data_IF_377898807661
#
_entry.id   IF_377898807661
#
_cell.length_a   1.000
_cell.length_b   1.000
_cell.length_c   1.000
_cell.angle_alpha   90.00
_cell.angle_beta   90.00
_cell.angle_gamma   90.00
#
_symmetry.space_group_name_H-M   'P 1'
#
loop_
_entity.id
_entity.type
_entity.pdbx_description
1 polymer ?
#
# COMPACT_ATOMS: atom_id res chain seq x y z
N UNK A 1 7.02 -0.94 -6.75
CA UNK A 1 8.21 0.26 -7.51
C UNK A 1 6.86 0.89 -7.92
N UNK A 2 6.43 2.01 -8.01
CA UNK A 2 5.84 2.91 -8.94
C UNK A 2 6.66 3.75 -10.00
N UNK A 3 6.53 3.98 -11.23
CA UNK A 3 7.68 4.77 -12.26
C UNK A 3 5.82 5.96 -12.81
N UNK A 4 6.36 6.97 -12.89
CA UNK A 4 5.76 7.67 -13.61
C UNK A 4 6.27 7.77 -14.96
N UNK A 5 5.52 7.35 -16.15
CA UNK A 5 5.64 6.80 -17.71
C UNK A 5 5.06 7.31 -18.35
N UNK A 6 4.04 7.75 -18.90
CA UNK A 6 3.64 8.12 -20.36
C UNK A 6 3.55 7.29 -21.11
N UNK A 7 4.51 6.96 -21.63
CA UNK A 7 5.40 6.34 -22.78
C UNK A 7 5.65 5.11 -23.00
N UNK A 8 5.90 4.56 -21.56
CA UNK A 8 5.68 2.97 -21.44
C UNK A 8 4.97 1.69 -21.34
N UNK A 9 5.42 0.96 -22.63
CA UNK A 9 4.29 -0.40 -23.03
C UNK A 9 4.56 -1.22 -22.36
N UNK A 10 3.29 -1.51 -21.47
CA UNK A 10 3.72 -3.24 -20.79
C UNK A 10 2.96 -4.16 -21.56
N UNK A 11 3.07 -5.75 -21.15
CA UNK A 11 2.01 -6.66 -21.72
C UNK A 11 0.87 -6.58 -20.39
N UNK A 12 0.53 -6.06 -19.64
CA UNK A 12 0.02 -6.00 -18.92
C UNK A 12 -1.07 -4.44 -18.22
N UNK A 13 -2.06 -4.38 -18.42
CA UNK A 13 -2.77 -2.93 -17.94
C UNK A 13 -3.65 -3.18 -16.74
N UNK A 14 -3.38 -2.33 -16.13
CA UNK A 14 -4.91 -2.45 -14.93
C UNK A 14 -5.51 -1.39 -15.13
N UNK A 15 -6.96 -1.39 -15.05
CA UNK A 15 -7.93 -0.09 -15.70
C UNK A 15 -8.81 -0.38 -14.19
N UNK A 16 -9.27 1.10 -13.96
CA UNK A 16 -10.31 1.06 -13.15
C UNK A 16 -11.82 2.00 -13.71
N UNK A 17 -12.89 1.11 -13.15
CA UNK A 17 -14.23 1.01 -14.45
C UNK A 17 -15.30 1.60 -12.96
N UNK A 18 -15.81 2.84 -13.07
CA UNK A 18 -17.02 2.60 -12.52
C UNK A 18 -17.99 2.66 -13.51
N UNK A 19 -19.42 2.32 -12.80
CA UNK A 19 -20.06 1.55 -13.51
C UNK A 19 -20.95 2.34 -14.95
N UNK A 20 -21.03 3.57 -14.85
CA UNK A 20 -21.76 4.82 -15.75
C UNK A 20 -20.42 4.84 -17.15
N UNK A 21 -19.00 4.57 -16.90
CA UNK A 21 -17.77 4.26 -17.88
C UNK A 21 -18.10 2.99 -18.19
N UNK A 22 -18.73 2.00 -17.68
CA UNK A 22 -18.51 0.22 -18.59
C UNK A 22 -18.63 0.30 -19.89
N UNK A 23 -20.41 1.40 -20.55
CA UNK A 23 -20.49 1.10 -21.83
C UNK A 23 -19.61 1.96 -22.60
N UNK A 24 -18.23 2.51 -22.22
CA UNK A 24 -16.83 2.72 -23.05
C UNK A 24 -16.03 1.56 -23.28
N UNK A 25 -16.54 0.44 -22.55
CA UNK A 25 -15.43 -0.97 -22.71
C UNK A 25 -15.86 -1.43 -23.64
N UNK A 26 -14.60 -2.51 -24.17
CA UNK A 26 -14.71 -3.83 -25.24
C UNK A 26 -16.04 -4.29 -25.45
N UNK A 27 -16.64 -5.09 -26.41
CA UNK A 27 -17.69 -5.78 -25.83
C UNK A 27 -17.83 -6.95 -24.88
N UNK A 28 -16.14 -7.46 -25.09
CA UNK A 28 -16.14 -8.74 -24.71
C UNK A 28 -15.71 -8.30 -23.09
N UNK A 29 -15.72 -6.71 -22.58
CA UNK A 29 -15.71 -6.70 -21.06
C UNK A 29 -16.90 -6.40 -20.74
N UNK A 30 -17.71 -6.07 -21.09
CA UNK A 30 -19.33 -5.73 -21.03
C UNK A 30 -19.96 -6.48 -20.78
N UNK A 31 -20.10 -7.67 -21.39
CA UNK A 31 -20.78 -8.77 -21.96
C UNK A 31 -20.13 -9.70 -20.34
N UNK A 32 -19.11 -9.92 -19.68
CA UNK A 32 -19.55 -10.40 -18.39
C UNK A 32 -19.05 -9.63 -17.06
N UNK A 33 -18.12 -8.29 -17.30
CA UNK A 33 -18.10 -7.56 -16.29
C UNK A 33 -19.04 -6.11 -15.72
N UNK A 34 -19.60 -6.36 -14.45
CA UNK A 34 -20.41 -5.36 -13.98
C UNK A 34 -20.34 -4.18 -13.48
N UNK A 35 -18.69 -3.97 -13.21
CA UNK A 35 -18.11 -2.79 -12.76
C UNK A 35 -18.79 -2.37 -11.39
N UNK A 36 -19.42 -3.50 -10.55
CA UNK A 36 -19.58 -3.51 -9.18
C UNK A 36 -18.57 -3.17 -8.37
N UNK A 37 -18.97 -2.28 -7.44
CA UNK A 37 -18.23 -1.83 -6.61
C UNK A 37 -16.92 -3.37 -6.08
N UNK A 38 -15.49 -3.31 -6.38
CA UNK A 38 -14.78 -4.10 -6.23
C UNK A 38 -14.37 -5.47 -6.54
N UNK A 39 -15.60 -5.81 -7.80
CA UNK A 39 -15.42 -6.97 -8.66
C UNK A 39 -13.76 -6.49 -9.52
N UNK A 40 -13.81 -7.81 -9.82
CA UNK A 40 -12.48 -8.16 -10.88
C UNK A 40 -12.52 -9.02 -11.98
N UNK A 41 -12.22 -8.74 -12.79
CA UNK A 41 -12.31 -9.36 -14.05
C UNK A 41 -10.55 -9.02 -14.91
N UNK A 42 -10.40 -10.30 -16.07
CA UNK A 42 -9.35 -10.16 -16.86
C UNK A 42 -9.27 -10.79 -17.81
N UNK A 43 -8.75 -10.61 -18.47
CA UNK A 43 -8.40 -10.79 -20.11
C UNK A 43 -8.38 -10.37 -21.14
N UNK A 44 -7.58 -11.01 -22.28
CA UNK A 44 -6.54 -10.30 -22.96
C UNK A 44 -7.17 -10.28 -24.30
N UNK A 45 -7.04 -9.12 -24.11
CA UNK A 45 -7.10 -8.02 -25.97
C UNK A 45 -5.97 -7.65 -26.69
N UNK A 46 -5.86 -7.60 -27.62
CA UNK A 46 -4.83 -7.82 -28.84
C UNK A 46 -3.61 -8.03 -28.13
N UNK A 47 -3.06 -9.15 -27.22
CA UNK A 47 -2.14 -9.86 -27.02
C UNK A 47 -1.52 -8.84 -25.53
N UNK A 48 -2.68 -8.10 -25.13
CA UNK A 48 -2.18 -7.60 -23.94
C UNK A 48 -2.65 -8.13 -22.80
N UNK A 49 -1.96 -8.37 -21.49
CA UNK A 49 -3.20 -8.80 -20.42
C UNK A 49 -4.11 -7.67 -19.64
N UNK A 50 -5.40 -7.10 -19.68
CA UNK A 50 -5.94 -6.40 -19.71
C UNK A 50 -6.77 -6.58 -17.77
N UNK A 51 -6.75 -6.30 -16.87
CA UNK A 51 -6.50 -6.64 -15.45
C UNK A 51 -8.45 -5.18 -15.25
N UNK A 52 -9.52 -5.37 -14.99
CA UNK A 52 -10.54 -4.44 -14.97
C UNK A 52 -10.87 -4.56 -12.77
N UNK A 53 -10.88 -3.31 -12.51
CA UNK A 53 -11.57 -3.27 -10.79
C UNK A 53 -12.45 -2.34 -11.15
N UNK A 54 -13.50 -2.84 -10.55
CA UNK A 54 -15.32 -1.96 -10.41
C UNK A 54 -14.82 -1.37 -9.62
N UNK A 55 -15.35 -0.07 -9.52
CA UNK A 55 -15.24 1.08 -8.52
C UNK A 55 -16.74 1.21 -7.68
N UNK A 56 -17.61 0.61 -8.55
CA UNK A 56 -19.45 0.77 -8.51
C UNK A 56 -19.91 1.99 -8.85
N UNK A 57 -21.02 2.40 -8.52
CA UNK A 57 -22.08 3.76 -8.28
C UNK A 57 -20.88 4.96 -8.18
N UNK A 58 -20.46 6.20 -8.89
CA UNK A 58 -19.94 7.36 -8.63
C UNK A 58 -20.34 8.19 -7.61
N UNK A 59 -21.37 8.13 -7.29
CA UNK A 59 -22.04 9.24 -6.52
C UNK A 59 -21.94 8.52 -4.91
N UNK A 60 -21.50 7.42 -4.59
CA UNK A 60 -21.00 6.72 -3.24
C UNK A 60 -19.57 6.78 -3.53
N UNK A 61 -19.25 6.05 -4.99
CA UNK A 61 -17.26 6.32 -4.76
C UNK A 61 -16.51 7.65 -3.60
N UNK A 62 -15.76 7.09 -3.17
CA UNK A 62 -14.72 7.91 -2.09
C UNK A 62 -13.13 7.62 -2.28
N UNK A 63 -12.56 8.41 -1.99
CA UNK A 63 -10.98 7.98 -1.93
C UNK A 63 -10.37 6.66 -1.66
N UNK A 64 -10.93 6.07 -0.54
CA UNK A 64 -10.47 5.02 0.24
C UNK A 64 -11.43 4.15 -0.81
N UNK A 65 -12.61 4.34 -1.58
CA UNK A 65 -12.84 3.15 -2.21
C UNK A 65 -11.82 3.01 -3.68
N UNK A 66 -10.95 4.11 -3.69
CA UNK A 66 -9.95 4.45 -5.10
C UNK A 66 -9.09 3.24 -4.58
N UNK A 67 -8.43 3.92 -3.29
CA UNK A 67 -7.52 3.05 -2.47
C UNK A 67 -7.50 1.43 -2.23
N UNK A 68 -8.87 1.05 -1.86
CA UNK A 68 -8.85 -0.48 -2.01
C UNK A 68 -8.60 -0.98 -3.15
N UNK A 69 -9.63 -0.12 -4.30
CA UNK A 69 -9.94 -1.12 -6.00
C UNK A 69 -8.28 -1.42 -6.76
N UNK A 70 -7.35 0.15 -6.12
CA UNK A 70 -6.41 -0.18 -6.32
C UNK A 70 -5.48 -0.93 -5.73
N UNK A 71 -5.31 -1.51 -4.43
CA UNK A 71 -5.00 -2.86 -3.69
C UNK A 71 -5.41 -3.88 -4.31
N UNK A 72 -6.54 -4.43 -4.80
CA UNK A 72 -7.38 -5.33 -5.37
C UNK A 72 -6.49 -5.71 -6.80
N UNK A 73 -6.25 -4.65 -7.83
CA UNK A 73 -5.80 -4.56 -8.91
C UNK A 73 -4.05 -5.32 -8.83
N UNK A 74 -3.64 -4.60 -7.85
CA UNK A 74 -2.57 -5.07 -7.59
C UNK A 74 -1.71 -6.09 -7.11
N UNK A 75 -3.17 -6.38 -6.41
CA UNK A 75 -3.06 -7.89 -5.79
C UNK A 75 -3.19 -9.43 -6.61
N UNK A 76 -4.41 -8.83 -7.78
CA UNK A 76 -4.92 -9.63 -8.93
C UNK A 76 -3.18 -9.35 -10.19
N UNK A 77 -2.59 -8.36 -10.36
CA UNK A 77 -1.31 -8.49 -11.27
C UNK A 77 -0.61 -9.33 -10.49
N UNK A 78 -0.31 -9.27 -9.35
CA UNK A 78 0.79 -10.28 -8.68
C UNK A 78 0.28 -11.30 -8.53
N UNK A 79 -0.91 -12.05 -8.87
CA UNK A 79 -1.75 -13.62 -8.73
C UNK A 79 -1.40 -13.87 -10.14
N UNK A 80 -1.43 -12.91 -11.20
CA UNK A 80 -1.27 -13.23 -12.77
C UNK A 80 -0.01 -12.99 -12.86
N UNK A 81 1.44 -12.99 -12.27
CA UNK A 81 2.84 -12.84 -12.14
C UNK A 81 3.02 -11.48 -13.21
N UNK A 82 2.37 -10.68 -13.79
CA UNK A 82 2.56 -9.61 -14.11
C UNK A 82 3.67 -8.63 -13.36
N UNK A 83 5.19 -8.71 -13.91
CA UNK A 83 5.79 -7.93 -13.01
C UNK A 83 5.87 -6.88 -13.31
N UNK A 84 6.16 -6.28 -14.42
CA UNK A 84 5.83 -4.75 -14.83
C UNK A 84 4.43 -4.80 -15.91
N UNK A 85 3.38 -3.44 -15.40
CA UNK A 85 2.26 -3.30 -15.91
C UNK A 85 2.10 -1.86 -16.05
N UNK A 86 1.29 -1.32 -16.49
CA UNK A 86 0.95 -0.18 -16.75
C UNK A 86 -0.53 -0.14 -16.10
N UNK A 87 -0.74 1.20 -15.32
CA UNK A 87 -1.78 1.70 -14.53
C UNK A 87 -2.64 2.90 -15.26
N UNK A 88 -3.87 2.99 -15.62
CA UNK A 88 -4.69 3.51 -16.42
C UNK A 88 -5.38 4.60 -15.29
N UNK A 89 -4.72 5.46 -15.30
CA UNK A 89 -5.66 6.40 -14.01
C UNK A 89 -6.45 7.94 -14.46
N UNK A 90 -6.60 7.50 -15.87
CA UNK A 90 -7.35 9.00 -16.36
C UNK A 90 -8.52 9.03 -15.74
N UNK A 91 -9.47 8.06 -15.74
CA UNK A 91 -10.74 8.13 -15.14
C UNK A 91 -10.59 8.22 -14.02
N UNK A 92 -9.86 8.14 -12.91
CA UNK A 92 -9.70 8.65 -11.72
C UNK A 92 -9.17 10.00 -11.44
N UNK A 93 -8.39 10.32 -12.00
CA UNK A 93 -7.62 12.24 -12.00
C UNK A 93 -9.82 12.56 -12.59
N UNK A 94 -9.69 12.27 -13.16
CA UNK A 94 -11.30 12.84 -13.93
C UNK A 94 -12.06 13.53 -12.64
N UNK A 95 -12.55 12.18 -11.81
CA UNK A 95 -13.51 11.69 -10.89
C UNK A 95 -12.80 12.89 -9.75
N UNK A 96 -11.56 13.20 -9.41
CA UNK A 96 -11.30 13.37 -8.33
C UNK A 96 -9.91 14.25 -8.40
N UNK A 97 -9.48 14.64 -9.59
CA UNK A 97 -8.56 15.45 -9.50
C UNK A 97 -6.84 14.41 -9.30
N UNK A 98 -5.77 15.32 -9.40
CA UNK A 98 -4.34 14.63 -9.63
C UNK A 98 -4.21 14.16 -7.91
N UNK A 99 -4.92 14.84 -6.71
CA UNK A 99 -4.46 14.47 -5.75
C UNK A 99 -5.00 13.17 -5.75
N UNK A 100 -6.08 12.57 -6.17
CA UNK A 100 -6.52 10.99 -6.34
C UNK A 100 -5.45 10.02 -6.54
N UNK A 101 -4.23 10.56 -6.85
CA UNK A 101 -3.32 9.56 -7.00
C UNK A 101 -2.10 9.32 -6.17
N UNK A 102 -2.35 10.06 -5.13
CA UNK A 102 -1.80 9.87 -3.82
C UNK A 102 -2.85 8.61 -3.13
N UNK A 103 -4.03 8.42 -3.43
CA UNK A 103 -4.66 6.80 -2.66
C UNK A 103 -4.36 5.89 -3.81
N UNK A 104 -4.69 6.29 -5.54
CA UNK A 104 -4.31 5.25 -5.84
C UNK A 104 -3.16 4.80 -5.54
N UNK A 105 -1.79 5.14 -5.90
CA UNK A 105 -0.78 4.76 -5.54
C UNK A 105 -0.32 4.33 -3.67
N UNK A 106 -0.96 4.28 -3.24
CA UNK A 106 -0.45 3.55 -1.68
C UNK A 106 -1.33 2.73 -1.89
N UNK A 107 -2.45 2.71 -2.75
CA UNK A 107 -3.90 0.91 -2.65
C UNK A 107 -2.52 0.17 -3.22
N UNK A 108 -1.88 0.47 -4.41
CA UNK A 108 -1.24 -0.52 -5.37
C UNK A 108 -0.15 -0.69 -4.18
N UNK A 109 0.74 -0.47 -3.66
CA UNK A 109 1.72 -0.31 -2.82
C UNK A 109 1.54 -1.13 -1.51
N UNK A 110 -0.05 -1.03 -0.71
CA UNK A 110 -0.25 -1.75 0.06
C UNK A 110 -0.89 -3.18 -0.51
N UNK A 111 -1.40 -3.24 -1.67
CA UNK A 111 -1.97 -4.27 -1.93
C UNK A 111 -0.85 -5.50 -2.49
N UNK A 112 0.53 -5.24 -2.86
CA UNK A 112 1.47 -6.05 -3.29
C UNK A 112 2.16 -6.64 -1.70
N UNK A 113 1.71 -6.25 -0.57
CA UNK A 113 2.60 -7.00 0.70
C UNK A 113 2.46 -8.29 0.90
N UNK A 114 2.87 -8.57 1.29
CA UNK A 114 3.04 -9.79 1.79
C UNK A 114 4.33 -10.10 2.84
N UNK A 115 3.29 -10.55 3.90
CA UNK A 115 4.81 -11.21 5.10
C UNK A 115 5.57 -12.39 4.77
N UNK A 116 6.26 -12.38 4.60
CA UNK A 116 7.44 -13.50 4.26
C UNK A 116 8.10 -14.18 5.59
N UNK A 117 7.90 -13.23 6.82
CA UNK A 117 9.23 -13.68 8.44
C UNK A 117 9.09 -15.28 8.68
N UNK A 118 7.79 -15.89 8.19
CA UNK A 118 7.90 -17.09 8.69
C UNK A 118 7.89 -18.15 7.66
N UNK A 119 7.71 -18.25 6.27
CA UNK A 119 8.21 -19.39 5.49
C UNK A 119 9.75 -19.58 5.50
N UNK A 120 9.91 -20.98 5.52
CA UNK A 120 10.90 -22.02 5.57
C UNK A 120 11.67 -22.15 4.42
N UNK A 121 10.96 -21.68 3.56
CA UNK A 121 11.45 -21.69 1.78
C UNK A 121 10.77 -20.55 1.30
N UNK A 122 12.40 -19.57 1.59
CA UNK A 122 12.42 -17.89 0.63
C UNK A 122 11.65 -17.83 -0.71
N UNK A 123 10.74 -17.61 -1.04
CA UNK A 123 9.86 -17.19 -2.31
C UNK A 123 10.73 -16.85 -3.19
N UNK A 124 11.02 -16.74 -4.17
CA UNK A 124 11.17 -15.96 -5.29
C UNK A 124 10.68 -14.46 -4.54
N UNK A 125 11.71 -13.50 -4.04
CA UNK A 125 11.23 -12.21 -4.13
C UNK A 125 10.96 -11.68 -5.47
N UNK A 126 10.01 -11.63 -5.99
CA UNK A 126 9.55 -11.33 -7.47
C UNK A 126 8.99 -9.47 -6.95
N UNK A 127 10.00 -8.72 -7.56
CA UNK A 127 9.87 -7.03 -7.84
C UNK A 127 8.47 -6.58 -8.72
N UNK A 128 7.74 -6.12 -8.06
CA UNK A 128 6.53 -5.53 -9.10
C UNK A 128 7.35 -3.90 -9.58
N UNK A 129 6.55 -3.83 -10.66
CA UNK A 129 6.75 -2.31 -11.37
C UNK A 129 5.80 -1.88 -12.01
N UNK A 130 4.94 -0.63 -11.18
CA UNK A 130 3.59 -0.36 -11.88
C UNK A 130 4.13 1.26 -12.24
N UNK A 131 3.71 1.06 -13.80
CA UNK A 131 3.72 2.59 -14.50
C UNK A 131 2.48 3.20 -14.44
N UNK A 132 2.75 4.19 -13.88
CA UNK A 132 1.44 5.24 -13.89
C UNK A 132 1.33 6.10 -14.77
N UNK A 133 0.10 5.85 -15.85
CA UNK A 133 0.08 6.74 -17.12
C UNK A 133 -1.31 6.99 -17.45
N UNK A 134 -1.73 7.78 -17.78
CA UNK A 134 -3.29 8.51 -18.35
C UNK A 134 -3.17 10.15 -17.76
N UNK A 135 -2.26 10.94 -17.66
CA UNK A 135 -2.56 12.44 -17.35
C UNK A 135 -1.49 12.97 -18.51
N UNK A 136 -1.53 14.32 -18.54
CA UNK A 136 -0.86 15.63 -19.01
C UNK A 136 0.21 15.66 -18.87
N UNK A 137 0.89 15.18 -19.50
CA UNK A 137 2.62 15.93 -19.62
C UNK A 137 3.04 16.59 -18.31
N UNK A 138 2.39 18.19 -18.67
CA UNK A 138 2.84 19.01 -17.69
C UNK A 138 2.00 18.82 -15.99
N UNK A 139 1.55 17.98 -15.66
CA UNK A 139 1.49 17.59 -14.68
C UNK A 139 2.45 16.18 -14.03
N UNK A 140 3.19 15.88 -14.68
CA UNK A 140 4.26 15.22 -14.42
C UNK A 140 4.79 15.41 -13.32
N UNK A 141 5.31 16.29 -12.64
CA UNK A 141 6.28 16.76 -11.28
C UNK A 141 5.40 16.65 -10.41
N UNK A 142 4.28 17.26 -10.25
CA UNK A 142 3.18 17.06 -9.04
C UNK A 142 2.61 15.48 -8.73
N UNK A 143 2.57 14.76 -10.13
CA UNK A 143 2.43 13.50 -9.93
C UNK A 143 3.68 12.66 -9.16
N UNK A 144 4.61 13.09 -9.67
CA UNK A 144 5.80 12.34 -8.98
C UNK A 144 5.83 12.45 -7.04
N UNK A 145 5.63 14.09 -7.46
CA UNK A 145 5.60 14.07 -5.92
C UNK A 145 4.43 12.98 -4.95
N UNK A 146 3.21 13.41 -5.62
CA UNK A 146 2.23 12.34 -4.93
C UNK A 146 2.51 10.73 -4.28
N UNK A 147 3.56 10.25 -5.80
CA UNK A 147 4.04 9.11 -6.08
C UNK A 147 5.19 9.06 -5.04
N UNK A 148 6.04 9.93 -4.85
CA UNK A 148 7.02 9.56 -3.73
C UNK A 148 6.48 9.54 -2.27
N UNK A 149 5.45 10.38 -1.93
CA UNK A 149 4.81 10.84 -0.79
C UNK A 149 3.72 9.26 -0.55
N UNK A 150 3.24 8.91 -1.41
CA UNK A 150 2.68 7.42 -1.22
C UNK A 150 3.06 6.18 -0.63
N UNK A 151 4.75 6.56 -1.63
CA UNK A 151 5.27 5.30 -1.62
C UNK A 151 5.75 5.17 0.18
N UNK A 152 6.30 6.25 0.39
CA UNK A 152 7.06 6.39 1.54
C UNK A 152 6.23 6.33 2.68
N UNK A 153 4.40 6.59 2.94
CA UNK A 153 3.54 6.10 3.75
C UNK A 153 3.32 4.68 3.60
N UNK A 154 2.95 4.23 2.36
CA UNK A 154 2.81 2.85 2.00
C UNK A 154 4.03 1.82 2.63
N UNK A 155 5.14 2.72 2.80
CA UNK A 155 6.91 1.56 3.29
C UNK A 155 6.27 1.44 5.02
N UNK A 156 6.02 2.58 5.24
CA UNK A 156 6.01 2.80 6.86
C UNK A 156 4.73 1.82 7.31
N UNK A 157 3.59 2.01 6.36
CA UNK A 157 2.57 0.84 6.70
C UNK A 157 2.81 -0.20 6.79
N UNK A 158 3.67 -0.77 5.86
CA UNK A 158 4.22 -2.34 5.44
C UNK A 158 4.76 -2.61 6.25
N UNK A 159 6.07 -1.54 6.88
CA UNK A 159 6.69 -1.77 8.32
C UNK A 159 5.86 -2.27 9.44
N UNK A 160 5.17 -1.51 9.94
CA UNK A 160 4.12 -1.62 11.62
C UNK A 160 3.18 -2.94 10.63
N UNK A 161 3.09 -3.37 9.60
CA UNK A 161 2.64 -4.82 9.51
C UNK A 161 3.29 -5.63 9.93
N UNK A 162 4.91 -5.71 9.48
CA UNK A 162 5.36 -6.78 9.65
C UNK A 162 5.78 -7.06 11.05
N UNK A 163 5.89 -5.75 11.83
CA UNK A 163 5.68 -5.73 13.15
C UNK A 163 4.53 -6.26 13.60
N UNK A 164 3.51 -6.14 13.57
CA UNK A 164 1.76 -7.33 14.09
C UNK A 164 1.63 -8.67 13.69
N UNK A 165 2.69 -8.97 12.08
CA UNK A 165 2.68 -10.50 11.89
C UNK A 165 3.88 -10.97 12.33
N UNK A 166 4.97 -10.62 13.14
CA UNK A 166 6.16 -11.34 14.03
C UNK A 166 5.62 -11.88 15.13
N UNK A 167 5.72 -13.17 15.48
CA UNK A 167 5.45 -13.94 16.16
C UNK A 167 5.81 -13.72 17.23
N UNK A 168 5.46 -13.71 18.63
CA UNK A 168 5.52 -12.95 20.11
C UNK A 168 6.83 -13.29 21.04
N UNK A 169 7.80 -14.36 20.12
CA UNK A 169 9.25 -14.99 20.58
C UNK A 169 10.10 -14.19 19.26
N UNK A 170 9.70 -13.47 18.44
CA UNK A 170 10.84 -12.55 17.34
C UNK A 170 10.07 -10.92 17.78
N UNK A 171 9.01 -10.53 18.05
CA UNK A 171 8.74 -9.22 18.62
C UNK A 171 7.83 -9.12 20.09
N UNK A 172 9.30 -9.39 21.15
CA UNK A 172 8.98 -9.38 22.53
C UNK A 172 8.88 -7.62 22.54
N UNK A 173 8.51 -7.10 23.89
CA UNK A 173 8.51 -5.62 24.33
C UNK A 173 10.33 -4.78 23.97
N UNK A 174 11.05 -5.58 24.49
CA UNK A 174 12.44 -5.30 24.42
C UNK A 174 12.76 -5.12 22.94
N UNK A 175 12.13 -6.20 21.52
CA UNK A 175 12.78 -6.11 20.28
C UNK A 175 11.85 -5.06 19.54
N UNK A 176 10.61 -4.96 20.14
CA UNK A 176 9.16 -3.54 19.80
C UNK A 176 10.37 -2.25 19.88
N UNK A 177 11.10 -2.06 20.92
CA UNK A 177 11.53 -1.21 21.81
C UNK A 177 12.83 -0.63 20.57
N UNK A 178 13.52 -1.56 20.51
CA UNK A 178 14.70 -1.54 19.59
C UNK A 178 14.35 -1.17 18.05
N UNK A 179 13.55 -2.08 17.52
CA UNK A 179 13.23 -1.67 16.02
C UNK A 179 12.50 0.01 16.49
N UNK A 180 12.00 0.21 17.32
CA UNK A 180 11.05 1.90 17.30
C UNK A 180 12.01 2.73 17.21
N UNK A 181 13.44 2.67 18.29
CA UNK A 181 14.52 3.35 18.80
C UNK A 181 15.17 3.40 16.70
N UNK A 182 15.46 2.30 16.35
CA UNK A 182 16.28 1.89 15.02
C UNK A 182 15.69 3.39 14.37
N UNK A 183 14.00 3.26 13.70
CA UNK A 183 13.13 3.69 12.83
C UNK A 183 13.18 5.03 12.89
N UNK A 184 13.30 5.67 14.62
CA UNK A 184 12.71 7.16 14.93
C UNK A 184 14.52 7.64 15.00
N UNK A 185 15.52 6.71 14.70
CA UNK A 185 16.45 7.46 14.66
C UNK A 185 17.18 7.58 13.25
N UNK A 186 16.70 6.71 12.12
CA UNK A 186 16.38 6.93 11.10
C UNK A 186 16.10 8.16 10.14
N UNK A 187 14.65 8.48 10.91
CA UNK A 187 13.38 9.31 11.02
C UNK A 187 14.36 10.79 11.21
N UNK A 188 14.86 10.83 11.58
CA UNK A 188 15.81 12.17 12.49
C UNK A 188 14.96 12.41 14.07
N UNK A 189 14.51 11.56 14.25
CA UNK A 189 13.41 11.77 16.09
C UNK A 189 14.69 12.23 16.97
N UNK A 190 14.45 12.85 18.00
CA UNK A 190 15.03 12.94 18.94
C UNK A 190 14.41 11.45 19.92
N UNK A 191 15.06 10.58 20.12
CA UNK A 191 14.62 9.27 20.89
C UNK A 191 14.99 8.77 21.99
N UNK A 192 14.15 9.15 22.85
CA UNK A 192 14.50 8.48 24.54
C UNK A 192 13.42 7.60 24.71
N UNK A 193 13.91 6.60 25.46
CA UNK A 193 13.64 4.97 26.11
C UNK A 193 13.66 5.47 27.59
N UNK A 194 12.20 5.06 28.30
CA UNK A 194 12.27 5.21 29.68
C UNK A 194 12.12 3.52 30.03
N UNK A 195 13.14 2.94 30.97
CA UNK A 195 13.30 1.80 31.34
C UNK A 195 12.46 1.62 32.64
N UNK A 196 11.98 0.42 33.17
CA UNK A 196 11.76 -0.06 34.21
C UNK A 196 11.80 1.06 35.58
N UNK A 197 13.52 1.03 35.35
CA UNK A 197 13.77 1.90 36.89
C UNK A 197 13.49 3.31 36.62
N UNK A 198 13.82 3.74 35.58
CA UNK A 198 13.24 5.31 34.80
C UNK A 198 11.63 5.58 35.30
N UNK A 199 11.06 4.09 35.35
CA UNK A 199 9.37 4.42 35.59
C UNK A 199 8.89 4.37 36.78
N UNK A 200 10.08 3.72 37.51
CA UNK A 200 9.97 3.64 38.93
C UNK A 200 10.24 4.95 39.62
N UNK A 201 11.20 5.68 39.26
CA UNK A 201 11.72 7.10 39.72
C UNK A 201 10.60 8.36 38.91
N UNK A 202 10.29 7.65 38.03
CA UNK A 202 8.90 8.60 37.94
C UNK A 202 7.38 8.56 38.17
N UNK A 203 7.24 7.51 39.03
CA UNK A 203 6.30 6.99 39.84
C UNK A 203 4.93 6.34 38.80
N UNK A 204 5.39 5.56 37.43
CA UNK A 204 4.40 5.67 36.95
C UNK A 204 4.19 4.14 36.87
N UNK A 205 2.92 3.76 38.65
CA UNK A 205 2.76 2.52 39.36
C UNK A 205 1.93 1.60 38.33
N UNK A 206 1.16 2.36 37.68
CA UNK A 206 -0.09 1.69 36.42
C UNK A 206 0.40 1.29 35.41
N UNK A 207 1.53 1.54 35.08
CA UNK A 207 2.57 1.15 33.65
C UNK A 207 3.21 -0.07 34.33
N UNK A 208 3.78 -0.22 35.44
CA UNK A 208 4.62 -0.89 35.87
C UNK A 208 4.24 -2.03 36.21
N UNK A 209 2.35 -2.00 36.95
CA UNK A 209 1.85 -2.90 37.62
C UNK A 209 1.14 -3.93 36.45
N UNK A 210 1.06 -3.67 34.82
CA UNK A 210 0.85 -4.39 33.96
C UNK A 210 2.47 -5.09 33.77
N UNK A 211 3.54 -4.18 32.98
CA UNK A 211 4.40 -4.50 32.56
C UNK A 211 5.61 -5.79 33.20
N UNK A 212 5.20 -5.59 34.92
CA UNK A 212 5.92 -6.58 35.46
C UNK A 212 5.68 -7.82 35.30
N UNK A 213 4.61 -7.97 35.13
CA UNK A 213 3.75 -9.59 34.94
C UNK A 213 4.56 -10.37 34.11
N UNK A 214 5.22 -9.83 33.07
CA UNK A 214 5.70 -10.51 31.87
C UNK A 214 7.16 -10.62 32.30
N UNK A 215 7.78 -11.98 31.48
CA UNK A 215 9.41 -12.36 31.45
C UNK A 215 10.03 -11.24 30.83
N UNK A 216 9.81 -10.36 30.18
CA UNK A 216 10.60 -9.03 29.55
C UNK A 216 9.95 -7.83 29.83
N UNK A 217 11.37 -7.31 30.50
CA UNK A 217 11.20 -5.90 30.77
C UNK A 217 10.07 -4.98 30.02
N UNK A 218 9.40 -4.11 30.45
CA UNK A 218 8.51 -3.12 29.81
C UNK A 218 9.63 -2.00 30.15
N UNK A 219 9.14 -0.91 28.51
CA UNK A 219 9.75 0.05 28.26
C UNK A 219 8.64 1.07 27.83
N UNK A 220 8.75 2.71 27.59
CA UNK A 220 8.07 3.49 26.93
C UNK A 220 9.02 4.04 25.62
N UNK A 221 9.22 4.24 24.68
CA UNK A 221 9.96 5.00 23.50
C UNK A 221 9.27 5.87 23.20
N UNK A 222 9.83 7.54 23.69
CA UNK A 222 9.79 9.02 23.11
C UNK A 222 10.32 9.03 21.89
N UNK A 223 9.44 9.34 20.75
CA UNK A 223 10.06 9.94 19.63
C UNK A 223 9.61 11.65 19.64
N UNK A 224 10.45 12.60 19.17
CA UNK A 224 10.25 13.55 19.26
C UNK A 224 11.17 14.15 17.96
N UNK A 225 9.81 14.35 16.92
CA UNK A 225 9.98 15.35 15.33
C UNK A 225 10.03 16.82 15.94
#
# INVERSE_FOLDING_TARGET
MILVDNSKQCSAILRFIAQPALESCPEPVRQVFDASRFSEFHTFLDGVMNVWVGLGDEETLTLTHVKSAAAIGAKMMRQLKQHEYQVEASGIIDLYGIDSVYDLCTGIELGLYQYEGCYSNAKEKYSYTAFLQGFEDQHQPEIQELVNKSVVVAQNVMMARDWVNMPGNLLNPVALAEHVVEAGKEAGCEVKVVDVEQAKKLGMNLFLSVGLSSDYPCSIVVLRY
#
